data_IF_739152664990
#
_entry.id   IF_739152664990
#
_cell.length_a   1.000
_cell.length_b   1.000
_cell.length_c   1.000
_cell.angle_alpha   90.00
_cell.angle_beta   90.00
_cell.angle_gamma   90.00
#
_symmetry.space_group_name_H-M   'P 1'
#
loop_
_entity.id
_entity.type
_entity.pdbx_description
1 polymer ?
#
# COMPACT_ATOMS: atom_id res chain seq x y z
N UNK A 1 4.32 -13.30 19.63
CA UNK A 1 3.06 -14.27 18.06
C UNK A 1 4.89 -15.23 17.60
N UNK A 2 4.91 -16.26 17.34
CA UNK A 2 5.76 -16.69 16.71
C UNK A 2 6.10 -15.96 15.30
N UNK A 3 7.32 -16.02 14.93
CA UNK A 3 7.96 -15.77 13.65
C UNK A 3 6.84 -15.73 12.29
N UNK A 4 6.93 -16.76 12.19
CA UNK A 4 6.53 -17.52 11.15
C UNK A 4 4.89 -16.95 11.08
N UNK A 5 3.87 -16.93 11.94
CA UNK A 5 2.85 -15.82 11.80
C UNK A 5 2.93 -14.31 11.47
N UNK A 6 3.98 -13.76 12.32
CA UNK A 6 4.11 -12.26 12.11
C UNK A 6 4.01 -12.20 10.44
N UNK A 7 4.99 -12.94 9.72
CA UNK A 7 5.57 -12.91 7.98
C UNK A 7 4.50 -13.28 7.54
N UNK A 8 2.93 -14.20 7.85
CA UNK A 8 1.62 -14.25 6.93
C UNK A 8 0.64 -13.36 6.96
N UNK A 9 0.71 -12.94 8.53
CA UNK A 9 0.44 -11.34 8.35
C UNK A 9 0.80 -10.51 7.40
N UNK A 10 2.14 -10.33 7.42
CA UNK A 10 2.60 -9.09 6.49
C UNK A 10 2.54 -9.39 4.89
N UNK A 11 2.58 -10.69 5.09
CA UNK A 11 2.18 -11.75 3.44
C UNK A 11 0.60 -11.13 3.06
N UNK A 12 -0.41 -11.28 3.86
CA UNK A 12 -1.63 -10.94 3.62
C UNK A 12 -1.71 -9.60 3.44
N UNK A 13 -1.18 -8.69 4.13
CA UNK A 13 -1.80 -7.29 4.15
C UNK A 13 -1.42 -6.56 2.80
N UNK A 14 -0.23 -7.24 2.55
CA UNK A 14 0.64 -6.58 0.95
C UNK A 14 0.06 -7.12 0.25
N UNK A 15 -0.93 -8.39 0.43
CA UNK A 15 -2.03 -8.91 -0.29
C UNK A 15 -2.95 -8.24 -0.97
N UNK A 16 -3.56 -7.69 0.15
CA UNK A 16 -4.72 -6.78 0.36
C UNK A 16 -4.33 -5.45 0.03
N UNK A 17 -3.39 -4.63 -0.21
CA UNK A 17 -2.66 -3.48 -0.51
C UNK A 17 -2.14 -3.56 -1.80
N UNK A 18 -2.24 -4.77 -2.48
CA UNK A 18 -1.92 -4.86 -4.29
C UNK A 18 -3.72 -5.08 -4.86
N UNK A 19 -4.52 -5.94 -3.68
CA UNK A 19 -6.05 -5.83 -4.12
C UNK A 19 -6.91 -4.36 -3.72
N UNK A 20 -6.41 -3.72 -3.39
CA UNK A 20 -7.11 -2.47 -3.16
C UNK A 20 -7.22 -1.21 -4.27
N UNK A 21 -5.72 -1.71 -4.54
CA UNK A 21 -5.43 -0.66 -6.35
C UNK A 21 -5.75 -1.26 -7.18
N UNK A 22 -5.73 -2.73 -7.52
CA UNK A 22 -6.82 -3.32 -8.41
C UNK A 22 -8.00 -3.17 -8.72
N UNK A 23 -8.64 -2.82 -7.81
CA UNK A 23 -9.73 -2.07 -6.94
C UNK A 23 -10.57 -0.88 -7.18
N UNK A 24 -9.34 -0.26 -7.42
CA UNK A 24 -9.55 1.34 -7.68
C UNK A 24 -10.36 1.72 -6.47
N UNK A 25 -10.21 1.56 -5.42
CA UNK A 25 -10.82 1.61 -4.01
C UNK A 25 -10.06 2.34 -3.02
N UNK A 26 -10.87 3.68 -2.81
CA UNK A 26 -9.87 4.44 -1.60
C UNK A 26 -9.94 3.91 -0.64
N UNK A 27 -11.43 3.45 0.04
CA UNK A 27 -12.17 2.85 1.14
C UNK A 27 -10.64 2.01 1.80
N UNK A 28 -10.77 0.92 0.63
CA UNK A 28 -9.77 -0.57 1.37
C UNK A 28 -8.36 0.32 1.35
N UNK A 29 -7.90 1.40 0.36
CA UNK A 29 -6.15 1.51 0.91
C UNK A 29 -6.09 2.66 1.95
N UNK A 30 -7.48 3.33 2.30
CA UNK A 30 -7.36 3.92 3.60
C UNK A 30 -7.39 3.47 5.33
N UNK A 31 -7.58 1.75 5.06
CA UNK A 31 -7.71 0.81 5.66
C UNK A 31 -6.71 0.43 6.03
N UNK A 32 -5.51 0.41 5.22
CA UNK A 32 -4.07 -0.07 5.31
C UNK A 32 -3.41 1.17 5.64
N UNK A 33 -3.53 1.71 5.63
CA UNK A 33 -2.38 2.87 5.53
C UNK A 33 -2.58 3.52 7.02
N UNK A 34 -1.17 3.68 7.71
CA UNK A 34 -1.27 4.17 9.32
C UNK A 34 -1.20 6.14 9.06
N UNK A 35 -2.46 6.51 9.31
CA UNK A 35 -2.99 7.82 9.16
C UNK A 35 -2.08 8.70 10.41
N UNK A 36 -0.55 9.20 9.98
CA UNK A 36 0.30 9.66 10.66
C UNK A 36 0.80 10.61 9.45
N UNK A 37 1.78 11.44 10.31
CA UNK A 37 2.69 12.33 9.81
C UNK A 37 3.79 12.12 9.02
N UNK A 38 4.41 10.74 10.00
CA UNK A 38 5.64 10.17 9.54
C UNK A 38 5.71 9.04 8.42
N UNK A 39 4.48 8.88 8.05
CA UNK A 39 4.23 7.94 6.71
C UNK A 39 4.50 8.85 5.81
N UNK A 40 5.46 7.68 4.54
CA UNK A 40 5.57 8.53 3.22
C UNK A 40 5.44 7.96 2.25
N UNK A 41 5.09 8.15 0.99
CA UNK A 41 4.57 7.21 -0.10
C UNK A 41 5.94 7.84 -1.56
N UNK A 42 6.23 7.14 -2.83
CA UNK A 42 6.79 7.78 -3.66
C UNK A 42 6.09 6.22 -4.68
N UNK A 43 5.60 7.14 -5.71
CA UNK A 43 4.72 6.55 -6.55
C UNK A 43 5.96 6.61 -7.94
N UNK A 44 5.96 5.59 -8.77
CA UNK A 44 7.29 5.85 -10.00
C UNK A 44 7.12 7.09 -10.81
N UNK A 45 8.21 7.41 -10.40
CA UNK A 45 8.50 8.87 -11.08
C UNK A 45 7.71 10.18 -10.88
N UNK A 46 7.25 10.44 -9.48
CA UNK A 46 6.84 11.06 -8.81
C UNK A 46 7.28 11.68 -7.58
N UNK A 47 7.38 13.18 -7.31
CA UNK A 47 8.01 13.13 -5.91
C UNK A 47 7.36 12.41 -4.67
N UNK A 48 8.44 13.00 -3.69
CA UNK A 48 8.22 12.68 -2.17
C UNK A 48 6.47 12.80 -1.41
N UNK A 49 5.76 11.98 -1.37
CA UNK A 49 4.88 12.47 -0.28
C UNK A 49 4.81 12.12 1.25
N UNK A 50 5.23 12.91 2.16
CA UNK A 50 4.91 12.85 3.19
C UNK A 50 3.61 13.07 3.95
N UNK A 51 3.22 11.92 5.24
CA UNK A 51 2.28 12.59 5.57
C UNK A 51 0.88 12.07 5.22
N UNK A 52 0.03 11.37 5.68
CA UNK A 52 -0.98 10.70 5.21
C UNK A 52 -2.08 11.72 4.67
N UNK A 53 -2.79 12.56 4.69
CA UNK A 53 -3.55 13.32 3.40
C UNK A 53 -2.69 13.77 2.81
N UNK A 54 -1.56 13.79 2.52
CA UNK A 54 -0.90 13.80 1.17
C UNK A 54 -0.89 12.56 0.23
N UNK A 55 -0.33 11.69 1.09
CA UNK A 55 -0.41 10.39 0.05
C UNK A 55 -2.00 9.77 -0.19
N UNK A 56 -2.91 10.11 0.79
CA UNK A 56 -4.50 9.72 0.62
C UNK A 56 -4.55 10.45 -1.31
N UNK A 57 -4.32 12.05 -1.44
CA UNK A 57 -5.13 12.58 -2.16
C UNK A 57 -4.06 11.61 -3.38
N UNK A 58 -2.56 11.60 -3.01
CA UNK A 58 -2.09 10.95 -4.80
C UNK A 58 -2.64 9.77 -5.00
N UNK A 59 -3.09 8.69 -4.24
CA UNK A 59 -4.00 7.45 -4.27
C UNK A 59 -5.32 8.03 -5.16
N UNK A 60 -5.65 8.94 -4.58
CA UNK A 60 -7.25 9.15 -5.26
C UNK A 60 -6.98 9.88 -6.37
N UNK A 61 -5.78 10.72 -6.77
CA UNK A 61 -5.23 11.26 -8.13
C UNK A 61 -5.13 9.86 -9.22
N UNK A 62 -4.50 8.86 -8.61
CA UNK A 62 -4.02 7.94 -9.47
C UNK A 62 -4.89 7.09 -9.92
N UNK A 63 -6.20 6.59 -8.99
CA UNK A 63 -7.50 5.56 -9.00
C UNK A 63 -8.29 6.73 -10.19
N UNK A 64 -8.55 7.77 -9.71
CA UNK A 64 -9.61 8.69 -10.83
C UNK A 64 -9.37 8.76 -12.22
N UNK A 65 -7.63 8.30 -12.70
CA UNK A 65 -7.11 8.15 -13.75
C UNK A 65 -6.88 6.74 -14.14
N UNK A 66 -7.11 6.10 -13.57
CA UNK A 66 -7.07 4.72 -13.89
C UNK A 66 -8.27 4.15 -14.41
N UNK A 67 -8.37 3.37 -15.42
CA UNK A 67 -9.50 2.67 -15.83
C UNK A 67 -9.42 1.33 -15.23
N UNK A 68 -8.39 0.24 -15.38
CA UNK A 68 -7.80 -0.77 -14.64
C UNK A 68 -6.28 -1.05 -14.72
N UNK A 69 -6.00 -1.59 -13.42
CA UNK A 69 -4.58 -2.04 -13.55
C UNK A 69 -4.54 -3.83 -12.44
N UNK A 70 -3.37 -4.48 -12.74
CA UNK A 70 -3.32 -5.58 -12.30
C UNK A 70 -1.60 -5.88 -12.10
N UNK A 71 -1.38 -6.48 -11.07
CA UNK A 71 -0.16 -6.54 -10.04
C UNK A 71 -0.08 -8.46 -10.77
N UNK A 72 1.31 -8.28 -10.93
CA UNK A 72 1.50 -10.14 -10.61
C UNK A 72 2.81 -10.16 -9.82
N UNK A 73 2.56 -10.16 -8.56
CA UNK A 73 3.60 -10.03 -6.79
C UNK A 73 4.65 -11.47 -7.53
N UNK A 74 6.01 -11.13 -7.53
CA UNK A 74 6.61 -12.19 -7.55
C UNK A 74 8.30 -11.87 -6.60
N UNK A 75 8.87 -12.76 -6.32
CA UNK A 75 10.16 -12.99 -5.40
C UNK A 75 10.02 -12.29 -4.17
N UNK A 76 8.51 -12.20 -3.70
CA UNK A 76 8.15 -11.54 -2.45
C UNK A 76 9.14 -12.12 -1.33
N UNK A 77 9.72 -11.16 -0.61
CA UNK A 77 10.64 -11.41 0.84
C UNK A 77 10.33 -10.33 1.90
N UNK A 78 10.28 -11.22 3.01
CA UNK A 78 9.60 -10.26 4.31
C UNK A 78 10.37 -10.43 4.96
N UNK A 79 11.33 -9.27 5.75
CA UNK A 79 12.04 -9.18 6.74
C UNK A 79 11.16 -8.43 8.14
N UNK A 80 11.12 -8.85 8.96
CA UNK A 80 10.65 -8.65 10.43
C UNK A 80 11.72 -7.76 11.70
N UNK A 81 11.62 -6.58 11.75
CA UNK A 81 12.64 -5.98 12.84
C UNK A 81 11.92 -6.05 13.84
N UNK A 82 12.54 -6.25 15.12
CA UNK A 82 12.56 -5.88 16.64
C UNK A 82 12.34 -4.08 16.94
#
# INVERSE_FOLDING_TARGET
MKEDEIIVQVQKINSEFYHAFENLSIERMEGLWKHEDSVVCIHPGWDLFTGWLAIRESWITIFRNTEMIKFIITNTKVRVFD
#
